data_IF_034391734608
#
_entry.id   IF_034391734608
#
_cell.length_a   1.000
_cell.length_b   1.000
_cell.length_c   1.000
_cell.angle_alpha   90.00
_cell.angle_beta   90.00
_cell.angle_gamma   90.00
#
_symmetry.space_group_name_H-M   'P 1'
#
loop_
_entity.id
_entity.type
_entity.pdbx_description
1 polymer ?
#
# COMPACT_ATOMS: atom_id res chain seq x y z
N UNK A 1 8.20 -15.63 31.63
CA UNK A 1 7.50 -16.59 31.08
C UNK A 1 7.17 -17.70 30.05
N UNK A 2 8.09 -18.54 30.37
CA UNK A 2 8.64 -19.82 29.04
C UNK A 2 7.02 -20.23 29.01
N UNK A 3 6.16 -20.74 28.30
CA UNK A 3 5.32 -21.72 28.40
C UNK A 3 5.41 -23.05 27.00
N UNK A 4 5.63 -24.14 27.36
CA UNK A 4 6.09 -25.49 26.54
C UNK A 4 5.00 -26.32 27.08
N UNK A 5 4.56 -27.00 26.16
CA UNK A 5 3.54 -28.05 25.40
C UNK A 5 4.27 -28.87 24.95
N UNK A 6 4.32 -30.23 25.36
CA UNK A 6 5.13 -31.58 25.27
C UNK A 6 6.42 -31.57 25.76
N UNK A 7 6.69 -32.99 25.84
CA UNK A 7 7.91 -33.54 26.64
C UNK A 7 9.39 -33.13 25.27
N UNK A 8 9.10 -33.50 24.28
CA UNK A 8 10.03 -32.96 23.21
C UNK A 8 10.63 -31.87 23.41
N UNK A 9 9.63 -30.84 23.43
CA UNK A 9 9.72 -29.43 23.57
C UNK A 9 10.06 -28.85 25.32
N UNK A 10 10.17 -29.38 25.98
CA UNK A 10 10.81 -29.52 27.27
C UNK A 10 12.66 -29.45 26.77
N UNK A 11 12.96 -30.77 26.46
CA UNK A 11 14.45 -30.69 26.22
C UNK A 11 14.55 -29.34 25.64
N UNK A 12 14.03 -29.06 24.51
CA UNK A 12 14.60 -27.76 23.86
C UNK A 12 14.54 -26.48 24.18
N UNK A 13 13.85 -26.32 25.14
CA UNK A 13 13.37 -25.21 26.14
C UNK A 13 14.53 -25.17 27.10
N UNK A 14 15.11 -26.39 27.42
CA UNK A 14 16.10 -26.22 28.27
C UNK A 14 17.09 -26.35 27.63
N UNK A 15 17.50 -26.97 26.67
CA UNK A 15 19.21 -26.14 25.94
C UNK A 15 18.78 -25.59 25.36
N UNK A 16 17.60 -24.26 25.24
CA UNK A 16 17.73 -23.00 24.79
C UNK A 16 18.00 -21.77 25.65
N UNK A 17 17.25 -22.63 27.05
CA UNK A 17 17.46 -21.73 28.41
C UNK A 17 19.39 -21.62 28.76
N UNK A 18 19.55 -23.03 28.42
CA UNK A 18 20.72 -23.04 29.01
C UNK A 18 22.30 -22.39 28.18
N UNK A 19 21.81 -22.29 26.80
CA UNK A 19 22.52 -21.70 25.98
C UNK A 19 22.22 -19.90 25.84
N UNK A 20 21.12 -19.52 26.76
CA UNK A 20 21.04 -17.85 27.07
C UNK A 20 22.05 -17.90 28.18
N UNK A 21 21.68 -18.65 29.26
CA UNK A 21 22.95 -18.59 30.16
C UNK A 21 23.94 -18.53 29.93
N UNK A 22 24.50 -19.07 29.21
CA UNK A 22 25.70 -19.06 28.46
C UNK A 22 26.34 -18.37 27.64
N UNK A 23 25.28 -17.21 27.61
CA UNK A 23 25.82 -16.24 26.43
C UNK A 23 26.58 -15.50 27.39
N UNK A 24 27.43 -15.21 26.27
CA UNK A 24 28.84 -14.15 26.33
C UNK A 24 28.50 -12.36 25.97
N UNK A 25 28.56 -11.11 26.46
CA UNK A 25 28.93 -10.02 25.86
C UNK A 25 29.06 -10.50 24.29
N UNK A 26 29.95 -10.96 23.94
CA UNK A 26 30.36 -11.20 22.65
C UNK A 26 29.25 -11.69 21.49
N UNK A 27 28.59 -12.94 21.55
CA UNK A 27 27.81 -13.31 21.28
C UNK A 27 25.83 -13.02 21.93
N UNK A 28 26.09 -11.69 22.39
CA UNK A 28 24.58 -11.53 23.07
C UNK A 28 23.39 -10.41 21.95
N UNK A 29 22.22 -10.67 21.75
CA UNK A 29 21.60 -9.52 20.93
C UNK A 29 22.11 -8.18 21.45
N UNK A 30 22.37 -7.54 22.07
CA UNK A 30 22.66 -6.53 22.68
C UNK A 30 23.69 -5.74 21.68
N UNK A 31 25.25 -6.71 21.16
CA UNK A 31 26.23 -5.79 20.53
C UNK A 31 25.13 -6.07 19.11
N UNK A 32 23.77 -6.31 18.41
CA UNK A 32 23.07 -6.02 17.26
C UNK A 32 23.39 -5.14 17.11
N UNK A 33 23.70 -4.28 15.78
CA UNK A 33 23.14 -2.97 15.81
C UNK A 33 21.25 -2.64 15.09
N UNK A 34 20.65 -3.92 14.93
CA UNK A 34 19.28 -3.88 15.00
C UNK A 34 18.91 -3.25 16.42
N UNK A 35 19.29 -4.05 17.51
CA UNK A 35 19.07 -4.24 18.94
C UNK A 35 19.36 -2.83 19.59
N UNK A 36 20.81 -2.49 18.93
CA UNK A 36 21.16 -0.97 19.50
C UNK A 36 19.74 0.45 18.96
N UNK A 37 19.74 -0.25 17.87
CA UNK A 37 18.58 0.76 17.35
C UNK A 37 17.33 0.68 17.62
N UNK A 38 16.65 -0.09 18.10
CA UNK A 38 15.46 -0.34 18.76
C UNK A 38 15.18 0.26 20.32
N UNK A 39 16.37 -0.11 20.82
CA UNK A 39 16.70 0.34 21.83
C UNK A 39 16.81 1.83 22.57
N UNK A 40 16.84 2.82 21.41
CA UNK A 40 16.47 4.21 21.73
C UNK A 40 15.49 4.65 20.95
N UNK A 41 14.36 3.99 20.84
CA UNK A 41 13.07 4.08 20.72
C UNK A 41 12.09 4.42 21.85
N UNK A 42 11.28 5.31 22.46
CA UNK A 42 10.40 5.38 23.20
C UNK A 42 8.85 5.36 22.64
N UNK A 43 8.84 3.94 22.67
CA UNK A 43 7.17 3.45 22.54
C UNK A 43 7.28 2.71 23.24
N UNK A 44 5.87 2.12 24.07
CA UNK A 44 5.10 1.76 24.55
C UNK A 44 5.32 0.08 24.45
N UNK A 45 5.83 -0.20 23.43
CA UNK A 45 6.02 -1.58 23.66
C UNK A 45 7.35 -1.65 22.12
N UNK A 46 8.65 -1.99 22.19
CA UNK A 46 9.46 -2.07 21.19
C UNK A 46 9.71 -3.43 20.77
N UNK A 47 10.05 -3.71 19.50
CA UNK A 47 10.56 -5.00 19.31
C UNK A 47 11.33 -4.85 17.42
N UNK A 48 12.11 -5.81 17.35
CA UNK A 48 12.55 -5.99 16.21
C UNK A 48 12.39 -7.71 15.69
N UNK A 49 12.45 -8.14 14.36
CA UNK A 49 12.40 -9.17 14.14
C UNK A 49 13.09 -9.35 12.80
N UNK A 50 13.64 -10.68 12.02
CA UNK A 50 14.15 -10.93 10.76
C UNK A 50 12.61 -10.74 10.24
N UNK A 51 13.10 -10.06 9.05
CA UNK A 51 11.93 -11.02 8.02
C UNK A 51 11.73 -12.83 7.57
N UNK A 52 13.02 -12.95 7.97
CA UNK A 52 12.89 -14.56 7.78
C UNK A 52 11.81 -15.22 9.11
N UNK A 53 11.82 -14.49 10.15
CA UNK A 53 11.16 -14.52 11.38
C UNK A 53 9.56 -15.36 10.45
N UNK A 54 9.22 -14.34 9.15
CA UNK A 54 7.86 -14.26 8.73
C UNK A 54 7.19 -15.68 8.25
N UNK A 55 6.30 -16.30 8.65
CA UNK A 55 5.57 -17.48 8.58
C UNK A 55 5.80 -17.47 6.94
N UNK A 56 6.02 -19.15 6.59
CA UNK A 56 6.66 -19.33 4.91
C UNK A 56 5.48 -18.95 4.27
N UNK A 57 4.18 -18.87 4.45
CA UNK A 57 3.01 -19.26 3.38
C UNK A 57 3.14 -17.73 2.94
N UNK A 58 3.40 -16.22 3.36
CA UNK A 58 4.11 -15.14 3.46
C UNK A 58 4.98 -14.66 2.72
N UNK A 59 6.52 -15.32 3.49
CA UNK A 59 7.82 -15.01 2.42
C UNK A 59 8.01 -14.56 1.29
N UNK A 60 7.12 -15.66 0.16
CA UNK A 60 6.96 -15.28 -0.90
C UNK A 60 6.67 -14.14 -1.46
N UNK A 61 5.18 -13.79 -0.84
CA UNK A 61 5.45 -12.58 -1.32
C UNK A 61 5.70 -11.32 -0.79
N UNK A 62 6.29 -11.43 0.38
CA UNK A 62 7.56 -10.51 0.51
C UNK A 62 8.87 -10.28 0.01
N UNK A 63 9.48 -11.62 -0.44
CA UNK A 63 10.65 -11.63 -1.32
C UNK A 63 10.20 -11.31 -2.81
N UNK A 64 8.83 -11.18 -3.05
CA UNK A 64 8.83 -10.88 -4.47
C UNK A 64 9.02 -9.66 -5.27
N UNK A 65 9.56 -8.66 -4.42
CA UNK A 65 9.93 -7.61 -4.47
C UNK A 65 11.93 -7.16 -4.46
N UNK A 66 12.50 -8.33 -4.25
CA UNK A 66 13.66 -8.47 -3.70
C UNK A 66 14.77 -8.71 -4.76
N UNK A 67 15.57 -8.12 -4.99
CA UNK A 67 16.82 -8.59 -6.38
C UNK A 67 16.89 -10.09 -5.23
N UNK A 68 17.54 -10.96 -6.27
CA UNK A 68 18.08 -12.17 -6.42
C UNK A 68 18.83 -12.83 -5.18
N UNK A 69 19.87 -11.54 -5.32
CA UNK A 69 21.02 -11.72 -4.64
C UNK A 69 20.64 -11.12 -2.52
N UNK A 70 19.64 -10.59 -2.50
CA UNK A 70 19.07 -10.13 -1.36
C UNK A 70 17.81 -11.24 -1.01
N UNK A 71 18.29 -11.81 0.62
CA UNK A 71 17.65 -12.73 1.68
C UNK A 71 16.64 -12.29 2.29
N UNK A 72 15.49 -12.85 2.59
CA UNK A 72 14.86 -12.10 3.53
C UNK A 72 15.69 -12.19 5.11
N UNK A 73 16.81 -12.92 5.31
CA UNK A 73 17.73 -12.68 6.39
C UNK A 73 18.68 -11.73 6.86
N UNK A 74 18.67 -10.56 5.42
CA UNK A 74 19.62 -9.75 5.60
C UNK A 74 18.79 -8.07 5.71
N UNK A 75 17.11 -8.68 6.14
CA UNK A 75 16.62 -7.40 7.17
C UNK A 75 16.24 -7.65 7.75
N UNK A 76 16.26 -6.55 8.93
CA UNK A 76 15.42 -6.80 10.26
C UNK A 76 14.26 -5.36 10.05
N UNK A 77 13.21 -6.44 10.71
CA UNK A 77 12.09 -5.10 11.16
C UNK A 77 12.24 -4.34 12.00
N UNK A 78 12.05 -3.05 12.65
CA UNK A 78 12.42 -2.54 14.00
C UNK A 78 11.17 -2.06 14.13
N UNK A 79 10.51 -1.89 14.85
CA UNK A 79 9.30 -1.38 15.44
C UNK A 79 8.61 -0.98 16.78
N UNK A 80 8.09 0.28 16.69
CA UNK A 80 7.65 0.49 17.94
C UNK A 80 5.81 0.61 18.15
N UNK A 81 5.12 0.00 18.85
CA UNK A 81 4.11 0.02 18.95
C UNK A 81 3.50 1.05 19.98
N UNK A 82 2.82 1.73 20.28
CA UNK A 82 1.84 3.05 21.50
C UNK A 82 0.90 3.05 21.31
N UNK A 83 0.15 3.18 22.13
CA UNK A 83 -1.19 3.20 22.77
C UNK A 83 -1.55 4.97 22.75
N UNK A 84 -2.09 5.52 22.23
CA UNK A 84 -2.20 6.92 22.11
C UNK A 84 -3.60 7.04 22.70
N UNK A 85 -4.13 8.41 22.90
CA UNK A 85 -5.82 8.46 23.43
C UNK A 85 -6.08 8.49 21.43
N UNK A 86 -7.20 7.41 21.07
CA UNK A 86 -7.83 7.84 20.37
C UNK A 86 -6.94 7.36 18.92
N UNK A 87 -6.15 6.28 19.35
CA UNK A 87 -5.08 6.11 18.06
C UNK A 87 -4.30 4.87 18.80
N UNK A 88 -4.08 3.20 17.76
CA UNK A 88 -3.04 3.18 18.05
C UNK A 88 -2.29 2.98 17.25
N UNK A 89 -0.77 3.22 17.66
CA UNK A 89 -0.01 3.48 16.47
C UNK A 89 1.34 2.45 15.95
N UNK A 90 1.62 1.71 14.95
CA UNK A 90 2.89 0.98 14.56
C UNK A 90 3.51 1.40 13.83
N UNK A 91 4.71 2.51 14.26
CA UNK A 91 6.04 2.41 13.59
C UNK A 91 6.93 1.63 13.02
N UNK A 92 7.02 1.12 12.04
CA UNK A 92 8.27 0.88 11.59
C UNK A 92 9.38 1.38 10.56
N UNK A 93 10.57 0.37 10.52
CA UNK A 93 11.40 1.13 9.73
C UNK A 93 12.23 -0.39 9.32
N UNK A 94 13.39 -0.58 8.45
CA UNK A 94 14.01 -1.59 8.10
C UNK A 94 15.29 -1.63 8.19
N UNK A 95 15.64 -1.92 8.85
CA UNK A 95 17.41 -2.19 9.17
C UNK A 95 18.24 -3.33 8.50
N UNK A 96 19.58 -3.10 8.15
CA UNK A 96 19.88 -4.13 7.36
C UNK A 96 21.79 -3.65 7.38
N UNK A 97 22.29 -4.22 7.59
CA UNK A 97 24.33 -4.07 7.20
C UNK A 97 24.19 -4.76 5.57
N UNK A 98 23.90 -5.52 4.82
CA UNK A 98 23.42 -5.87 3.90
C UNK A 98 23.96 -4.53 2.40
N UNK A 99 25.15 -4.59 2.02
CA UNK A 99 25.04 -3.19 1.12
C UNK A 99 24.14 -3.14 -0.22
N UNK A 100 24.03 -4.60 -0.68
CA UNK A 100 22.95 -4.65 -1.84
C UNK A 100 21.42 -4.20 -0.98
N UNK A 101 21.07 -4.57 -0.13
CA UNK A 101 19.75 -4.00 0.27
C UNK A 101 19.73 -2.39 0.76
N UNK A 102 20.98 -1.98 1.21
CA UNK A 102 21.02 -0.68 1.31
C UNK A 102 21.02 0.48 -0.18
N UNK A 103 21.53 -0.37 -1.20
CA UNK A 103 21.35 0.37 -2.44
C UNK A 103 19.91 0.38 -3.13
N UNK A 104 19.11 -0.79 -2.70
CA UNK A 104 17.62 -1.10 -3.06
C UNK A 104 16.96 -0.25 -2.11
N UNK A 105 16.89 0.07 -1.05
CA UNK A 105 16.17 0.97 -0.16
C UNK A 105 16.78 2.32 -0.75
N UNK A 106 18.15 2.99 -0.83
CA UNK A 106 17.81 4.22 -1.62
C UNK A 106 16.92 4.53 -2.74
N UNK A 107 17.28 3.50 -4.21
CA UNK A 107 16.30 3.36 -5.01
C UNK A 107 14.97 3.46 -5.14
N UNK A 108 14.46 2.75 -4.27
CA UNK A 108 13.15 3.30 -3.57
C UNK A 108 12.92 4.17 -3.30
N UNK A 109 13.57 4.71 -2.35
CA UNK A 109 13.94 6.14 -1.99
C UNK A 109 14.17 7.29 -3.18
N UNK A 110 14.44 6.97 -3.97
CA UNK A 110 14.56 7.87 -5.57
C UNK A 110 13.02 7.72 -6.39
N UNK A 111 12.38 6.56 -5.94
CA UNK A 111 11.27 6.41 -6.76
C UNK A 111 9.93 7.13 -6.29
N UNK A 112 10.27 7.21 -5.34
CA UNK A 112 9.11 7.89 -4.75
C UNK A 112 9.24 9.45 -4.46
N UNK A 113 8.44 9.96 -4.42
CA UNK A 113 8.88 11.87 -4.05
C UNK A 113 7.53 12.04 -2.73
N UNK A 114 7.55 12.96 -2.35
CA UNK A 114 6.74 13.61 -1.43
C UNK A 114 5.39 13.83 -2.44
N UNK A 115 4.20 13.02 -2.13
CA UNK A 115 2.84 13.44 -2.74
C UNK A 115 2.39 15.15 -2.30
N UNK A 116 2.00 15.73 -3.11
CA UNK A 116 1.30 17.04 -3.26
C UNK A 116 0.22 17.35 -2.80
N UNK A 117 -0.95 16.10 -2.91
CA UNK A 117 -2.42 15.54 -2.71
C UNK A 117 -3.39 16.46 -3.56
N UNK A 118 -3.09 16.28 -4.75
CA UNK A 118 -3.40 17.11 -5.91
C UNK A 118 -4.66 16.87 -6.35
N UNK A 119 -4.68 15.49 -6.07
CA UNK A 119 -6.37 14.85 -6.87
C UNK A 119 -7.05 15.22 -5.53
N UNK A 120 -6.71 14.95 -4.61
CA UNK A 120 -7.54 14.70 -3.42
C UNK A 120 -9.03 15.42 -3.28
N UNK A 121 -9.24 16.31 -3.74
CA UNK A 121 -10.40 17.22 -4.36
C UNK A 121 -11.58 16.91 -4.67
N UNK A 122 -11.08 15.36 -6.02
CA UNK A 122 -12.17 14.80 -7.33
C UNK A 122 -12.46 13.66 -6.02
N UNK A 123 -11.77 13.12 -4.86
CA UNK A 123 -12.33 11.81 -4.31
C UNK A 123 -13.15 12.23 -3.11
N UNK A 124 -14.76 11.85 -3.24
CA UNK A 124 -15.76 11.91 -2.05
C UNK A 124 -14.91 12.01 -0.57
N UNK A 125 -15.55 12.25 0.35
CA UNK A 125 -14.85 11.47 1.96
C UNK A 125 -15.83 10.76 2.14
N UNK A 126 -16.37 9.93 1.57
CA UNK A 126 -16.87 8.32 1.77
C UNK A 126 -15.95 7.78 0.82
N UNK A 127 -15.26 7.63 0.38
CA UNK A 127 -14.38 6.78 -0.06
C UNK A 127 -14.12 5.98 0.35
N UNK A 128 -14.16 4.26 0.54
CA UNK A 128 -14.05 3.60 1.08
C UNK A 128 -12.56 3.28 1.54
N UNK A 129 -11.62 3.23 0.52
CA UNK A 129 -10.02 3.03 0.38
C UNK A 129 -9.20 4.10 -0.40
N UNK A 130 -8.89 4.50 0.08
CA UNK A 130 -8.01 5.65 -0.81
C UNK A 130 -6.37 5.44 -0.78
N UNK A 131 -5.67 5.69 -1.53
CA UNK A 131 -3.98 6.09 -1.61
C UNK A 131 -3.71 6.71 -2.43
N UNK A 132 -2.55 7.72 -1.90
CA UNK A 132 -2.13 8.67 -2.17
C UNK A 132 -0.60 8.31 -2.65
N UNK A 133 0.40 8.37 -3.62
CA UNK A 133 1.95 8.26 -4.14
C UNK A 133 2.27 9.13 -4.46
N UNK A 134 3.93 9.80 -4.24
CA UNK A 134 4.46 11.27 -4.90
C UNK A 134 5.16 10.24 -5.67
N UNK A 135 5.36 9.79 -7.17
CA UNK A 135 5.89 9.11 -8.02
C UNK A 135 6.78 9.23 -8.94
N UNK A 136 8.17 9.71 -9.08
CA UNK A 136 9.29 9.68 -10.18
C UNK A 136 9.52 8.79 -10.99
N UNK A 137 8.54 8.87 -12.35
CA UNK A 137 8.38 7.53 -12.85
C UNK A 137 9.79 6.93 -13.76
N UNK A 138 10.67 7.52 -13.72
CA UNK A 138 12.12 7.39 -14.23
C UNK A 138 12.79 6.68 -13.03
N UNK A 139 12.82 6.74 -12.24
CA UNK A 139 13.27 6.12 -10.93
C UNK A 139 12.25 4.70 -9.81
N UNK A 140 11.17 4.92 -10.60
CA UNK A 140 10.18 3.99 -10.29
C UNK A 140 10.43 2.76 -11.98
N UNK A 141 10.39 3.05 -12.64
CA UNK A 141 11.16 2.13 -13.91
C UNK A 141 12.57 1.66 -13.59
N UNK A 142 13.57 2.08 -13.23
CA UNK A 142 14.73 1.86 -12.53
C UNK A 142 14.46 0.95 -11.74
N UNK A 143 13.42 0.83 -10.51
CA UNK A 143 13.29 0.07 -9.38
C UNK A 143 13.23 -1.12 -9.91
N UNK A 144 11.87 -1.26 -10.71
CA UNK A 144 11.52 -2.28 -11.26
C UNK A 144 11.94 -2.94 -11.87
N UNK A 145 12.38 -2.43 -12.92
CA UNK A 145 13.93 -3.46 -13.89
C UNK A 145 14.74 -4.12 -12.96
N UNK A 146 15.13 -4.26 -11.23
CA UNK A 146 16.15 -5.17 -10.76
C UNK A 146 14.97 -6.41 -10.64
N UNK A 147 13.73 -6.29 -10.58
CA UNK A 147 12.53 -7.45 -10.75
C UNK A 147 13.12 -8.34 -11.53
N UNK A 148 13.22 -9.47 -11.71
CA UNK A 148 13.54 -10.52 -12.53
C UNK A 148 12.21 -10.42 -13.08
N UNK A 149 10.80 -10.65 -12.76
CA UNK A 149 9.57 -10.92 -13.39
C UNK A 149 9.14 -10.05 -14.44
N UNK A 150 9.49 -8.48 -13.81
CA UNK A 150 9.29 -7.35 -14.85
C UNK A 150 10.19 -7.33 -15.82
N UNK A 151 11.36 -8.08 -15.99
CA UNK A 151 12.30 -7.65 -16.66
C UNK A 151 11.86 -9.05 -17.70
N UNK A 152 10.94 -10.30 -17.32
CA UNK A 152 10.97 -10.99 -18.18
C UNK A 152 9.20 -10.53 -18.93
N UNK A 153 8.55 -9.79 -18.50
CA UNK A 153 7.63 -9.24 -18.66
C UNK A 153 7.35 -8.50 -20.00
N UNK A 154 8.61 -7.69 -19.72
CA UNK A 154 9.12 -6.46 -20.76
C UNK A 154 9.90 -6.85 -21.87
N UNK A 155 9.34 -7.62 -22.64
CA UNK A 155 10.51 -7.73 -24.04
C UNK A 155 11.25 -6.67 -24.12
N UNK A 156 12.78 -7.56 -24.37
CA UNK A 156 13.70 -6.32 -24.96
C UNK A 156 13.35 -5.47 -26.17
N UNK A 157 12.36 -5.63 -26.93
CA UNK A 157 12.01 -4.93 -27.77
C UNK A 157 11.66 -3.60 -27.54
N UNK A 158 10.69 -3.76 -26.48
CA UNK A 158 9.65 -2.71 -26.06
C UNK A 158 10.18 -1.93 -24.89
N UNK A 159 11.33 -2.40 -24.33
CA UNK A 159 12.21 -1.79 -23.18
C UNK A 159 11.64 -0.41 -23.05
N UNK A 160 12.43 0.12 -24.14
CA UNK A 160 12.63 1.53 -24.10
C UNK A 160 11.47 2.14 -24.52
N UNK A 161 9.89 1.84 -24.86
CA UNK A 161 8.51 2.12 -25.00
C UNK A 161 7.94 2.53 -23.09
N UNK A 162 8.51 1.14 -22.96
CA UNK A 162 7.83 1.17 -21.17
C UNK A 162 8.75 1.52 -20.77
N UNK A 163 9.86 2.50 -20.76
CA UNK A 163 10.57 3.09 -19.87
C UNK A 163 9.86 4.86 -20.26
N UNK A 164 9.83 4.67 -21.31
CA UNK A 164 9.13 6.31 -22.19
C UNK A 164 7.76 6.29 -20.72
N UNK A 165 7.13 5.29 -21.38
CA UNK A 165 5.96 5.51 -20.74
C UNK A 165 6.15 5.74 -19.01
N UNK A 166 7.01 5.04 -18.28
CA UNK A 166 6.88 5.62 -17.22
C UNK A 166 7.50 6.76 -16.54
N UNK A 167 8.36 6.95 -17.08
CA UNK A 167 8.98 8.51 -17.27
C UNK A 167 7.89 9.22 -17.72
N UNK A 168 6.60 8.97 -17.83
CA UNK A 168 5.33 10.22 -18.34
C UNK A 168 5.20 9.88 -17.19
N UNK A 169 5.06 9.52 -15.89
CA UNK A 169 4.35 9.81 -14.57
C UNK A 169 5.48 10.49 -14.00
N UNK A 170 4.87 11.73 -13.15
CA UNK A 170 5.68 12.44 -12.19
C UNK A 170 4.85 13.45 -11.47
N UNK A 171 5.02 13.07 -10.49
CA UNK A 171 4.22 13.90 -9.48
C UNK A 171 3.13 12.99 -8.38
N UNK A 172 1.69 13.16 -8.36
CA UNK A 172 0.52 11.99 -7.46
C UNK A 172 0.37 11.41 -8.59
N UNK A 173 0.31 10.29 -7.67
CA UNK A 173 -1.09 9.16 -8.27
C UNK A 173 -1.36 8.82 -7.08
N UNK A 174 -3.12 9.06 -7.54
CA UNK A 174 -4.41 8.50 -6.52
C UNK A 174 -5.01 7.65 -6.94
N UNK A 175 -5.31 6.91 -6.18
CA UNK A 175 -6.39 5.89 -6.61
C UNK A 175 -7.56 5.76 -5.20
N UNK A 176 -9.09 5.68 -5.72
CA UNK A 176 -9.93 5.13 -4.64
C UNK A 176 -10.83 3.95 -4.80
N UNK A 177 -11.12 3.56 -3.92
CA UNK A 177 -12.44 2.60 -4.16
C UNK A 177 -13.30 3.08 -3.62
N UNK A 178 -14.69 3.63 -4.35
CA UNK A 178 -15.94 4.36 -4.02
C UNK A 178 -16.71 3.73 -3.52
N UNK A 179 -17.36 2.75 -3.75
CA UNK A 179 -18.92 1.82 -3.48
C UNK A 179 -18.22 0.23 -4.44
N UNK A 180 -19.02 -0.58 -3.52
CA UNK A 180 -18.86 -2.06 -3.83
C UNK A 180 -20.49 -2.26 -3.39
N UNK A 181 -20.81 -3.19 -4.53
CA UNK A 181 -22.25 -3.70 -4.53
C UNK A 181 -22.09 -5.33 -4.73
N UNK A 182 -22.98 -5.88 -4.13
CA UNK A 182 -23.18 -7.49 -4.62
C UNK A 182 -23.14 -7.78 -6.13
N UNK A 183 -23.81 -7.05 -6.57
CA UNK A 183 -24.01 -7.72 -8.60
C UNK A 183 -23.04 -7.00 -9.45
N UNK A 184 -22.01 -6.05 -9.17
CA UNK A 184 -21.33 -5.20 -10.15
C UNK A 184 -19.99 -5.32 -9.89
N UNK A 185 -19.14 -4.92 -10.35
CA UNK A 185 -17.66 -4.88 -9.87
C UNK A 185 -17.68 -3.70 -9.24
N UNK A 186 -16.50 -4.17 -8.01
CA UNK A 186 -16.15 -2.48 -7.00
C UNK A 186 -16.15 -1.27 -7.98
N UNK A 187 -16.92 0.32 -7.82
CA UNK A 187 -16.61 1.15 -8.23
C UNK A 187 -15.12 2.17 -7.95
N UNK A 188 -14.43 2.12 -8.77
CA UNK A 188 -12.71 3.02 -8.70
C UNK A 188 -12.52 4.25 -9.36
N UNK A 189 -11.76 5.02 -9.21
CA UNK A 189 -11.79 5.81 -9.85
C UNK A 189 -9.59 6.16 -9.48
N UNK A 190 -9.10 6.60 -10.98
CA UNK A 190 -7.89 6.95 -10.57
C UNK A 190 -7.20 8.11 -11.32
N UNK A 191 -6.52 8.65 -10.30
CA UNK A 191 -5.70 10.07 -11.16
C UNK A 191 -4.24 9.53 -11.36
N UNK A 192 -3.33 10.75 -11.81
CA UNK A 192 -1.93 10.74 -11.68
C UNK A 192 -1.97 11.75 -12.59
N UNK A 193 -0.66 12.91 -12.27
CA UNK A 193 0.26 12.90 -12.88
C UNK A 193 0.82 12.96 -14.01
N UNK A 194 0.52 13.77 -15.14
CA UNK A 194 1.47 13.15 -16.31
C UNK A 194 2.48 13.92 -17.10
N UNK A 195 3.43 13.99 -17.97
CA UNK A 195 4.08 15.11 -18.78
C UNK A 195 3.37 15.50 -19.87
N UNK A 196 2.80 14.38 -19.95
CA UNK A 196 1.92 14.74 -22.09
C UNK A 196 1.13 13.29 -21.67
N UNK A 197 0.32 13.46 -23.21
CA UNK A 197 -0.23 12.82 -23.71
C UNK A 197 -0.06 11.04 -24.55
N UNK A 198 1.34 11.09 -25.12
CA UNK A 198 1.99 10.45 -25.68
C UNK A 198 2.03 8.98 -25.54
N UNK A 199 2.36 9.01 -23.95
CA UNK A 199 2.02 7.06 -23.99
C UNK A 199 0.65 6.62 -24.37
N UNK A 200 -0.72 7.44 -23.71
CA UNK A 200 -1.83 7.13 -23.96
C UNK A 200 -2.30 6.64 -25.58
N UNK A 201 -1.56 7.58 -25.94
CA UNK A 201 -1.90 7.59 -28.03
C UNK A 201 -0.95 6.18 -28.51
N UNK A 202 0.31 6.34 -27.94
CA UNK A 202 1.00 5.45 -28.31
C UNK A 202 0.48 3.68 -27.97
N UNK A 203 -0.26 3.62 -26.75
CA UNK A 203 -0.99 2.21 -26.17
C UNK A 203 -2.16 1.98 -27.30
N UNK A 204 -3.01 3.10 -27.31
CA UNK A 204 -4.30 2.61 -28.22
C UNK A 204 -3.54 2.76 -29.64
N UNK A 205 -2.46 3.28 -30.54
CA UNK A 205 -1.94 2.59 -31.69
C UNK A 205 -1.15 1.19 -31.55
N UNK A 206 -1.35 0.97 -30.33
CA UNK A 206 -0.42 -0.58 -30.02
C UNK A 206 -1.62 -1.37 -29.37
N UNK A 207 -2.68 -1.36 -29.14
CA UNK A 207 -3.57 -1.77 -28.83
C UNK A 207 -3.68 -3.37 -28.85
N UNK A 208 -3.27 -3.82 -30.07
CA UNK A 208 -3.34 -5.22 -30.65
C UNK A 208 -1.96 -6.05 -29.93
N UNK A 209 -1.03 -5.28 -29.80
CA UNK A 209 0.05 -5.77 -29.21
C UNK A 209 -0.24 -6.32 -27.70
N UNK A 210 -1.59 -5.58 -26.71
CA UNK A 210 -1.97 -5.51 -25.12
C UNK A 210 -2.33 -6.74 -24.82
N UNK A 211 -2.26 -8.11 -26.17
CA UNK A 211 -3.32 -9.04 -25.31
C UNK A 211 -4.37 -9.27 -25.19
N UNK A 212 -5.36 -8.07 -25.93
CA UNK A 212 -6.76 -8.06 -25.35
C UNK A 212 -7.21 -9.60 -25.73
N UNK A 213 -8.36 -9.90 -25.24
CA UNK A 213 -8.68 -11.72 -25.09
C UNK A 213 -10.42 -11.10 -26.06
N UNK A 214 -10.77 -12.54 -26.76
CA UNK A 214 -11.89 -12.18 -27.68
C UNK A 214 -13.20 -11.58 -26.83
N UNK A 215 -13.35 -10.33 -27.45
CA UNK A 215 -14.73 -9.51 -26.82
C UNK A 215 -14.68 -8.48 -26.10
N UNK A 216 -12.89 -8.42 -26.00
CA UNK A 216 -12.24 -6.65 -25.58
C UNK A 216 -11.88 -5.92 -26.31
N UNK A 217 -11.95 -4.80 -26.26
CA UNK A 217 -11.46 -3.57 -26.77
C UNK A 217 -11.11 -2.57 -26.31
N UNK A 218 -10.39 -1.78 -26.82
CA UNK A 218 -10.05 -0.19 -26.69
C UNK A 218 -10.55 0.86 -28.00
N UNK A 219 -11.54 1.44 -27.39
CA UNK A 219 -12.47 2.48 -28.32
C UNK A 219 -12.18 3.70 -28.10
N UNK A 220 -11.74 4.50 -29.07
CA UNK A 220 -11.69 6.18 -28.95
C UNK A 220 -13.13 6.61 -28.49
N UNK A 221 -12.91 7.59 -27.31
CA UNK A 221 -14.32 8.86 -27.60
C UNK A 221 -13.99 10.07 -27.63
N UNK A 222 -12.62 10.27 -27.64
CA UNK A 222 -12.30 11.67 -28.20
C UNK A 222 -10.79 12.05 -28.38
N UNK A 223 -9.82 13.19 -28.57
CA UNK A 223 -8.60 13.18 -28.02
C UNK A 223 -8.02 12.90 -26.60
N UNK A 224 -7.53 11.74 -26.32
CA UNK A 224 -6.99 11.36 -25.26
C UNK A 224 -8.06 11.18 -24.68
N UNK A 225 -9.22 10.35 -25.06
CA UNK A 225 -10.08 9.74 -24.17
C UNK A 225 -10.50 8.44 -24.69
N UNK A 226 -10.22 7.40 -24.33
CA UNK A 226 -10.60 5.70 -24.53
C UNK A 226 -11.62 5.35 -23.73
N UNK A 227 -12.10 4.34 -23.79
CA UNK A 227 -13.12 3.20 -23.13
C UNK A 227 -12.51 1.70 -23.43
N UNK A 228 -12.08 1.17 -22.60
CA UNK A 228 -11.72 -0.48 -22.52
C UNK A 228 -12.82 -1.20 -22.06
N UNK A 229 -13.47 -2.06 -22.84
CA UNK A 229 -14.63 -2.80 -23.16
C UNK A 229 -14.35 -4.48 -22.60
N UNK A 230 -14.97 -4.28 -21.67
CA UNK A 230 -14.68 -6.14 -21.51
C UNK A 230 -16.28 -6.52 -21.32
N UNK A 231 -16.24 -8.12 -21.35
CA UNK A 231 -17.75 -8.62 -21.03
C UNK A 231 -18.57 -8.53 -19.66
N UNK A 232 -17.70 -7.80 -18.60
CA UNK A 232 -17.92 -7.84 -17.17
C UNK A 232 -18.38 -6.05 -16.84
N UNK A 233 -17.30 -5.22 -17.77
CA UNK A 233 -17.01 -4.04 -16.67
C UNK A 233 -16.52 -3.13 -17.95
N UNK A 234 -16.81 -1.97 -18.37
CA UNK A 234 -16.01 -0.88 -19.02
C UNK A 234 -14.85 -0.26 -18.02
N UNK A 235 -13.80 0.53 -18.92
CA UNK A 235 -13.08 1.13 -17.96
C UNK A 235 -12.65 2.35 -18.95
N UNK A 236 -13.12 3.51 -18.60
CA UNK A 236 -13.32 4.79 -19.21
C UNK A 236 -11.84 6.14 -18.13
N UNK A 237 -10.86 5.81 -19.83
CA UNK A 237 -9.63 6.51 -19.09
C UNK A 237 -9.21 7.66 -20.20
N UNK A 238 -8.39 8.38 -19.61
CA UNK A 238 -7.85 9.76 -20.74
C UNK A 238 -7.09 10.68 -20.17
N UNK A 239 -6.75 11.11 -20.74
CA UNK A 239 -5.99 12.56 -19.97
C UNK A 239 -6.45 13.41 -20.90
N UNK A 240 -6.64 14.62 -19.56
CA UNK A 240 -6.73 16.17 -19.74
C UNK A 240 -5.65 17.17 -18.55
N UNK A 241 -5.40 18.03 -18.98
CA UNK A 241 -4.60 18.99 -18.53
C UNK A 241 -3.27 18.56 -17.83
N UNK A 242 -2.74 17.03 -18.52
CA UNK A 242 -1.82 16.31 -18.13
C UNK A 242 -2.00 15.86 -16.97
N UNK A 243 -3.18 15.65 -16.32
CA UNK A 243 -3.90 14.44 -15.56
C UNK A 243 -4.72 13.65 -15.81
N UNK A 244 -4.11 12.39 -16.06
CA UNK A 244 -3.90 11.45 -16.49
C UNK A 244 -5.74 11.03 -15.48
N UNK A 245 -6.81 9.96 -15.97
CA UNK A 245 -7.70 9.55 -15.35
C UNK A 245 -8.12 8.16 -15.82
N UNK A 246 -8.79 7.32 -14.60
CA UNK A 246 -9.31 6.04 -15.14
C UNK A 246 -10.71 5.65 -14.19
N UNK A 247 -12.06 5.26 -14.74
CA UNK A 247 -12.50 4.80 -14.20
C UNK A 247 -13.60 3.73 -14.62
N UNK A 248 -14.36 2.58 -13.73
CA UNK A 248 -15.59 1.98 -14.24
C UNK A 248 -16.77 2.43 -14.20
N UNK A 249 -16.67 4.07 -13.53
CA UNK A 249 -17.92 4.14 -13.50
C UNK A 249 -18.47 5.44 -14.59
N UNK A 250 -19.35 5.44 -15.71
CA UNK A 250 -19.79 6.13 -16.25
C UNK A 250 -20.26 7.19 -15.96
N UNK A 251 -20.99 7.84 -14.79
CA UNK A 251 -20.92 8.58 -14.30
C UNK A 251 -20.16 9.84 -13.71
N UNK A 252 -19.08 8.89 -13.03
CA UNK A 252 -17.64 9.47 -12.44
C UNK A 252 -17.07 9.98 -13.90
N UNK A 253 -16.99 8.95 -14.57
CA UNK A 253 -16.31 9.99 -15.98
C UNK A 253 -16.50 11.08 -16.61
N UNK A 254 -17.92 11.48 -16.62
CA UNK A 254 -18.94 12.21 -17.24
C UNK A 254 -18.82 13.78 -16.04
N UNK A 255 -18.40 13.42 -14.80
CA UNK A 255 -17.98 14.28 -13.97
C UNK A 255 -16.37 14.34 -13.70
N UNK A 256 -15.19 13.81 -14.57
CA UNK A 256 -14.15 13.79 -14.10
C UNK A 256 -13.30 14.76 -13.76
N UNK A 257 -13.49 15.85 -13.78
CA UNK A 257 -12.86 17.19 -13.46
C UNK A 257 -13.52 17.79 -12.18
N UNK A 258 -14.87 17.68 -12.34
CA UNK A 258 -15.71 18.32 -10.48
C UNK A 258 -15.04 17.64 -9.22
N UNK A 259 -15.04 18.69 -8.95
CA UNK A 259 -14.67 18.57 -7.24
C UNK A 259 -16.00 17.68 -6.35
N UNK A 260 -15.66 17.19 -5.59
CA UNK A 260 -16.73 16.56 -5.02
C UNK A 260 -17.29 17.55 -4.03
N UNK A 261 -18.56 17.73 -3.49
CA UNK A 261 -18.87 18.53 -2.63
C UNK A 261 -18.37 18.40 -1.43
N UNK A 262 -17.95 17.49 -0.48
CA UNK A 262 -17.64 17.17 0.33
C UNK A 262 -16.30 16.07 0.29
N UNK A 263 -15.29 16.25 0.09
CA UNK A 263 -13.86 15.52 -0.23
C UNK A 263 -13.51 15.23 0.47
N UNK A 264 -12.27 14.21 0.22
CA UNK A 264 -10.93 13.70 1.22
C UNK A 264 -10.32 14.82 2.07
N UNK A 265 -10.13 15.91 1.91
CA UNK A 265 -10.06 17.09 2.45
C UNK A 265 -10.92 17.19 3.54
N UNK A 266 -11.96 16.97 3.65
CA UNK A 266 -12.89 17.33 4.84
C UNK A 266 -12.97 15.57 5.45
N UNK A 267 -12.00 14.83 5.46
CA UNK A 267 -11.93 12.82 5.66
C UNK A 267 -11.53 13.59 7.40
N UNK A 268 -11.42 11.87 8.12
CA UNK A 268 -11.08 12.38 9.35
C UNK A 268 -9.11 12.38 9.47
N UNK A 269 -8.53 11.64 8.08
CA UNK A 269 -7.60 11.51 8.07
C UNK A 269 -6.36 12.49 6.92
N UNK A 270 -7.13 13.20 6.48
CA UNK A 270 -6.74 14.56 5.52
C UNK A 270 -5.50 15.22 6.20
N UNK A 271 -5.10 15.46 7.35
CA UNK A 271 -4.49 16.26 7.91
C UNK A 271 -2.98 15.25 7.86
N UNK A 272 -2.79 13.80 7.95
CA UNK A 272 -1.88 12.59 7.98
C UNK A 272 -1.45 12.62 6.81
N UNK A 273 -1.93 12.88 5.46
CA UNK A 273 -1.37 12.88 4.06
C UNK A 273 -0.29 13.79 3.88
N UNK A 274 -0.30 14.94 4.51
CA UNK A 274 1.30 15.88 4.52
C UNK A 274 2.25 15.37 4.91
N UNK A 275 2.73 15.77 3.57
CA UNK A 275 4.86 15.05 3.72
C UNK A 275 4.58 13.85 3.29
N UNK A 276 4.07 13.17 3.56
CA UNK A 276 3.82 11.71 3.29
C UNK A 276 4.75 11.34 1.34
N UNK A 277 5.24 10.68 1.35
CA UNK A 277 5.65 9.84 -0.02
C UNK A 277 4.56 8.73 -0.70
N UNK A 278 4.29 7.66 0.46
CA UNK A 278 3.30 6.82 0.03
C UNK A 278 1.94 6.96 1.30
N UNK A 279 0.76 7.21 1.03
CA UNK A 279 -0.38 7.03 2.45
C UNK A 279 -1.37 6.39 1.36
N UNK A 280 -2.20 5.82 2.32
CA UNK A 280 -3.37 4.60 2.28
C UNK A 280 -4.08 4.75 3.27
N UNK A 281 -5.81 4.82 3.28
CA UNK A 281 -6.48 4.70 4.40
C UNK A 281 -8.03 4.26 4.07
N UNK A 282 -8.31 3.14 5.10
CA UNK A 282 -9.73 2.52 4.78
C UNK A 282 -10.27 3.18 5.69
N UNK A 283 -11.88 3.84 5.25
CA UNK A 283 -12.49 4.12 6.13
C UNK A 283 -13.89 3.10 6.40
N UNK A 284 -13.63 2.90 7.85
CA UNK A 284 -14.18 2.26 8.63
C UNK A 284 -15.78 2.72 8.67
N UNK A 285 -15.94 3.30 8.82
CA UNK A 285 -17.36 4.68 8.71
C UNK A 285 -18.20 4.21 7.55
N UNK A 286 -17.47 4.90 6.62
CA UNK A 286 -18.04 4.46 4.90
C UNK A 286 -17.99 2.86 4.76
N UNK A 287 -17.09 1.94 5.22
CA UNK A 287 -17.70 0.95 5.07
C UNK A 287 -18.91 0.24 5.59
N UNK A 288 -19.03 0.61 6.87
CA UNK A 288 -20.00 0.22 7.58
C UNK A 288 -21.36 0.40 7.20
N UNK A 289 -21.39 1.69 6.20
CA UNK A 289 -22.70 2.44 5.70
C UNK A 289 -22.85 1.83 5.03
N UNK A 290 -22.54 0.66 4.05
CA UNK A 290 -22.44 0.33 2.14
C UNK A 290 -23.89 -0.96 2.99
N UNK A 291 -24.60 -0.77 2.05
CA UNK A 291 -25.81 -1.53 2.19
C UNK A 291 -25.46 -3.06 2.16
N UNK A 292 -24.44 -3.61 1.57
CA UNK A 292 -23.79 -4.77 1.61
C UNK A 292 -23.43 -5.05 2.96
N UNK A 293 -22.35 -4.35 3.15
CA UNK A 293 -21.91 -4.65 4.62
C UNK A 293 -23.17 -5.03 5.80
N UNK A 294 -24.36 -3.81 5.75
CA UNK A 294 -25.12 -4.06 6.93
C UNK A 294 -25.76 -4.88 6.68
N UNK A 295 -26.64 -5.61 5.31
CA UNK A 295 -26.76 -6.90 5.14
C UNK A 295 -26.07 -7.86 5.98
N UNK A 296 -24.81 -8.42 5.50
CA UNK A 296 -24.31 -9.05 6.39
C UNK A 296 -23.98 -9.42 7.72
N UNK A 297 -24.23 -8.33 8.29
CA UNK A 297 -24.07 -7.93 9.55
C UNK A 297 -25.74 -8.27 10.19
N UNK A 298 -26.35 -7.98 9.69
CA UNK A 298 -28.11 -8.80 9.71
C UNK A 298 -28.41 -10.34 9.34
N UNK A 299 -27.10 -10.74 8.57
CA UNK A 299 -27.34 -12.05 8.51
C UNK A 299 -26.27 -12.99 9.08
N UNK A 300 -25.39 -12.27 9.25
CA UNK A 300 -24.11 -12.75 9.40
C UNK A 300 -24.08 -13.44 10.92
N UNK A 301 -24.86 -13.41 11.69
CA UNK A 301 -24.98 -14.08 12.96
C UNK A 301 -24.12 -13.90 14.29
N UNK A 302 -23.63 -13.85 15.37
CA UNK A 302 -22.79 -13.61 16.56
C UNK A 302 -21.73 -13.04 16.08
N UNK A 303 -20.56 -13.48 15.46
CA UNK A 303 -19.13 -13.52 14.92
C UNK A 303 -19.46 -11.96 14.43
N UNK A 304 -20.12 -12.08 13.63
CA UNK A 304 -20.68 -10.90 12.55
C UNK A 304 -20.71 -9.10 13.19
N UNK A 305 -21.74 -9.88 13.76
CA UNK A 305 -22.24 -8.40 15.30
C UNK A 305 -20.82 -8.16 16.05
N UNK A 306 -20.23 -8.75 16.69
CA UNK A 306 -19.10 -8.80 17.31
C UNK A 306 -18.04 -8.05 16.43
N UNK A 307 -18.00 -8.14 15.61
CA UNK A 307 -16.97 -7.86 14.83
C UNK A 307 -17.45 -6.73 14.40
N UNK A 308 -18.18 -6.47 13.95
CA UNK A 308 -19.23 -5.07 13.26
C UNK A 308 -19.16 -3.99 14.89
N UNK A 309 -19.48 -4.71 16.00
CA UNK A 309 -19.67 -3.84 17.20
C UNK A 309 -18.12 -3.62 17.56
N UNK A 310 -16.82 -4.09 17.41
CA UNK A 310 -15.29 -3.56 17.24
C UNK A 310 -15.34 -2.14 16.19
N UNK A 311 -15.48 -3.18 14.93
CA UNK A 311 -15.11 -1.82 13.57
C UNK A 311 -15.97 -0.69 13.93
N UNK A 312 -17.66 -1.08 14.43
CA UNK A 312 -17.98 0.74 14.72
C UNK A 312 -17.33 1.49 15.61
N UNK A 313 -16.40 1.09 16.22
CA UNK A 313 -15.28 2.35 17.37
C UNK A 313 -14.54 2.44 16.40
N UNK A 314 -13.65 2.10 15.26
CA UNK A 314 -12.72 2.84 14.85
C UNK A 314 -13.25 3.40 13.37
N UNK A 315 -12.66 4.58 13.51
CA UNK A 315 -13.08 6.06 12.03
C UNK A 315 -12.41 5.23 11.12
N UNK A 316 -11.21 5.18 11.26
CA UNK A 316 -10.28 4.56 9.78
C UNK A 316 -8.72 3.79 10.36
N UNK A 317 -8.76 3.47 9.40
CA UNK A 317 -7.12 2.18 9.35
C UNK A 317 -5.89 3.29 8.35
N UNK A 318 -5.17 3.66 8.52
CA UNK A 318 -4.01 4.25 7.72
C UNK A 318 -2.53 3.68 7.83
N UNK A 319 -2.00 4.07 6.63
CA UNK A 319 -0.25 3.17 6.77
C UNK A 319 -0.12 4.50 5.58
N UNK A 320 1.27 4.97 6.03
CA UNK A 320 1.59 5.92 5.84
C UNK A 320 3.34 5.81 5.63
N UNK A 321 4.10 6.10 5.03
CA UNK A 321 5.67 6.26 4.65
C UNK A 321 6.34 8.31 4.43
N UNK A 322 7.03 7.64 5.04
CA UNK A 322 7.70 9.24 4.92
C UNK A 322 9.47 8.98 4.78
N UNK A 323 10.23 9.06 3.77
CA UNK A 323 11.52 8.24 3.93
C UNK A 323 11.80 6.65 3.99
N UNK A 324 12.52 6.49 4.88
CA UNK A 324 12.76 5.15 5.60
C UNK A 324 11.82 4.25 6.81
N UNK A 325 10.82 5.18 7.33
CA UNK A 325 9.57 5.08 8.02
C UNK A 325 8.16 4.73 7.64
N UNK A 326 7.66 3.89 8.13
CA UNK A 326 6.32 3.66 7.92
C UNK A 326 6.07 3.91 9.22
N UNK A 327 4.28 4.37 9.16
CA UNK A 327 3.22 4.35 10.25
C UNK A 327 2.15 3.54 9.95
N UNK A 328 1.74 2.88 10.69
CA UNK A 328 0.49 2.12 10.64
C UNK A 328 -0.25 2.44 11.82
N UNK A 329 -1.72 3.17 11.18
CA UNK A 329 -2.40 3.82 12.54
C UNK A 329 -3.86 3.09 12.13
N UNK A 330 -4.39 2.59 13.76
CA UNK A 330 -5.96 2.35 13.96
C UNK A 330 -6.23 3.18 14.93
N UNK A 331 -7.00 4.37 13.90
CA UNK A 331 -7.96 5.67 15.13
C UNK A 331 -9.25 5.44 15.42
N UNK A 332 -9.73 5.83 16.44
CA UNK A 332 -10.82 5.25 17.26
C UNK A 332 -11.51 6.80 16.52
N UNK A 333 -12.82 6.80 16.79
CA UNK A 333 -13.85 7.47 16.90
C UNK A 333 -13.80 8.55 18.08
N UNK A 334 -13.82 7.84 19.15
CA UNK A 334 -13.38 8.75 20.10
C UNK A 334 -11.96 8.81 19.92
N UNK A 335 -11.75 9.92 19.99
CA UNK A 335 -10.22 10.57 19.81
C UNK A 335 -9.86 10.62 21.99
N UNK A 336 -10.87 11.05 22.88
CA UNK A 336 -10.26 10.81 24.31
C UNK A 336 -9.64 9.48 24.88
N UNK A 337 -10.86 8.76 24.49
CA UNK A 337 -10.53 7.13 25.16
C UNK A 337 -9.04 6.81 24.94
N UNK A 338 -8.31 6.43 26.12
CA UNK A 338 -7.34 5.45 25.74
C UNK A 338 -7.36 4.45 24.98
N UNK A 339 -6.55 3.87 24.32
CA UNK A 339 -6.45 3.19 23.17
C UNK A 339 -6.36 1.28 23.83
N UNK A 340 -5.94 1.50 25.21
CA UNK A 340 -5.68 0.21 26.13
C UNK A 340 -6.87 0.02 26.45
#
# INVERSE_FOLDING_TARGET
LISVKGTSQIEKAKEGITNLLKQTADNSIAKSGAFQKMEKQKSDINFFASMAAIPAPYQEQVSMGLPAEVKAEDITIIAGLNFEKGRIALKTENYTENEAVKALMKKQLEAFGKANNTFVKYFPASTLMFVNLGIKGEGLYNLLSENKEFRNTVSISKADEVKELFSSFNGDISAGLINVTMNSAPTFIVYADVKNGNALEALYKNKQALGLKKGEDILELGKNEYVYKSKGMNVFFGIKDKQMYATNDELLYKNIEKAADKSIKDAPYASEMKGKNVFMAINAEAILELPVVKMLIGFGGEKFRTGSEMLSKVSYLSVSSEGETSEIDLCLKDKDVNAL
#
